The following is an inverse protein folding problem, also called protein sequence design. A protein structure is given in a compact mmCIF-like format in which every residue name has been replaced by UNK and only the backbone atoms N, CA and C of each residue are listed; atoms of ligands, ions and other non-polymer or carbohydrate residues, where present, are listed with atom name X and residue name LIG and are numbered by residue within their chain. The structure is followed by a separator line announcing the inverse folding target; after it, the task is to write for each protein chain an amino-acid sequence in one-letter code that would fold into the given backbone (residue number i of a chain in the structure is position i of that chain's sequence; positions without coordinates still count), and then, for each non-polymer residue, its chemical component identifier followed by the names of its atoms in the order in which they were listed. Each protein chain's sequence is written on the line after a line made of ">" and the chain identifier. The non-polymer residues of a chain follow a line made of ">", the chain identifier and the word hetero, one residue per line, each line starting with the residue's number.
data_IF_146520999682
#
_entry.id   IF_146520999682
#
_cell.length_a   1.000
_cell.length_b   1.000
_cell.length_c   1.000
_cell.angle_alpha   90.00
_cell.angle_beta   90.00
_cell.angle_gamma   90.00
#
_symmetry.space_group_name_H-M   'P 1'
#
loop_
_entity.id
_entity.type
_entity.pdbx_description
1 polymer ?
#
# COMPACT_ATOMS: atom_id res chain seq x y z
N UNK A 1 8.27 19.61 -6.87
CA UNK A 1 7.75 20.28 -6.13
C UNK A 1 7.75 19.82 -4.81
N UNK A 2 7.80 20.50 -3.55
CA UNK A 2 7.50 20.90 -2.56
C UNK A 2 6.37 20.36 -1.47
N UNK A 3 7.68 19.72 -0.65
CA UNK A 3 6.65 19.27 1.13
C UNK A 3 6.45 20.51 1.40
N UNK A 4 4.99 19.99 2.06
CA UNK A 4 4.07 21.12 2.77
C UNK A 4 3.39 21.24 3.88
N UNK A 5 3.62 21.76 4.35
CA UNK A 5 3.69 21.24 6.24
C UNK A 5 1.94 21.47 6.53
N UNK A 6 1.28 21.52 5.74
CA UNK A 6 -0.18 21.10 6.37
C UNK A 6 -0.31 19.23 6.47
N UNK A 7 0.46 18.86 5.79
CA UNK A 7 0.02 17.31 5.41
C UNK A 7 0.20 16.46 6.92
N UNK A 8 1.60 17.49 7.59
CA UNK A 8 2.00 16.70 8.60
C UNK A 8 1.58 16.62 9.99
N UNK A 9 0.77 18.11 10.29
CA UNK A 9 -0.52 17.67 11.46
C UNK A 9 -1.85 17.18 11.11
N UNK A 10 -1.91 17.07 9.95
CA UNK A 10 -2.99 16.22 9.16
C UNK A 10 -3.08 14.72 9.56
N UNK A 11 -1.87 14.20 9.11
CA UNK A 11 -1.29 12.75 9.12
C UNK A 11 -1.19 12.08 10.90
N UNK A 12 -0.51 13.18 11.79
CA UNK A 12 -0.54 13.40 13.39
C UNK A 12 -2.04 13.29 13.59
N UNK A 13 -2.75 14.20 13.44
CA UNK A 13 -3.88 14.02 13.56
C UNK A 13 -5.01 12.49 13.87
N UNK A 14 -5.16 12.14 12.12
CA UNK A 14 -5.70 11.09 11.94
C UNK A 14 -4.33 9.69 12.37
N UNK A 15 -3.29 9.71 13.04
CA UNK A 15 -2.33 8.86 13.59
C UNK A 15 -3.18 8.84 15.32
N UNK A 16 -3.33 10.19 15.57
CA UNK A 16 -3.66 10.31 17.05
C UNK A 16 -5.49 9.65 17.27
N UNK A 17 -6.28 9.61 16.09
CA UNK A 17 -7.07 9.44 16.23
C UNK A 17 -7.29 7.72 16.21
N UNK A 18 -6.67 6.89 15.32
CA UNK A 18 -6.39 5.80 15.09
C UNK A 18 -5.78 5.03 16.20
N UNK A 19 -4.72 5.73 16.94
CA UNK A 19 -4.37 5.53 17.95
C UNK A 19 -5.21 4.90 19.61
N UNK A 20 -5.98 5.85 19.63
CA UNK A 20 -7.16 6.36 20.35
C UNK A 20 -8.35 4.81 19.72
N UNK A 21 -8.57 4.77 18.92
CA UNK A 21 -9.79 3.81 18.28
C UNK A 21 -9.05 2.43 18.31
N UNK A 22 -7.82 2.11 17.86
CA UNK A 22 -6.83 0.75 18.41
C UNK A 22 -7.57 0.61 19.87
N UNK A 23 -7.07 1.42 20.65
CA UNK A 23 -6.46 1.09 21.90
C UNK A 23 -7.84 0.60 22.80
N UNK A 24 -9.30 1.66 22.07
CA UNK A 24 -10.34 1.83 22.94
C UNK A 24 -11.14 0.35 22.31
N UNK A 25 -10.46 -0.29 21.28
CA UNK A 25 -10.97 -1.39 20.78
C UNK A 25 -10.59 -2.97 20.57
N UNK A 26 -9.41 -2.74 20.95
CA UNK A 26 -8.44 -4.01 21.19
C UNK A 26 -8.91 -4.71 23.09
N UNK A 27 -9.96 -3.46 23.40
CA UNK A 27 -10.64 -4.07 24.86
C UNK A 27 -11.98 -4.90 24.40
N UNK A 28 -12.52 -5.06 23.22
CA UNK A 28 -14.00 -5.25 22.71
C UNK A 28 -13.37 -6.19 21.67
N UNK A 29 -13.76 -7.57 22.14
CA UNK A 29 -13.09 -8.87 21.34
C UNK A 29 -14.17 -9.14 20.78
N UNK A 30 -13.41 -9.15 19.05
CA UNK A 30 -14.25 -9.66 17.82
C UNK A 30 -13.76 -8.55 16.75
N UNK A 31 -13.31 -7.51 16.46
CA UNK A 31 -12.72 -6.60 15.48
C UNK A 31 -11.76 -5.97 15.54
N UNK A 32 -10.59 -6.74 14.03
CA UNK A 32 -9.47 -5.81 13.93
C UNK A 32 -10.00 -4.52 13.12
N UNK A 33 -9.61 -3.49 13.33
CA UNK A 33 -9.53 -2.02 12.73
C UNK A 33 -8.65 -2.07 11.49
N UNK A 34 -8.71 -2.13 10.29
CA UNK A 34 -7.97 -1.86 9.47
C UNK A 34 -7.73 -0.32 9.21
N UNK A 35 -7.05 0.34 9.23
CA UNK A 35 -6.84 1.82 8.97
C UNK A 35 -5.77 1.45 8.00
N UNK A 36 -5.83 2.07 6.73
CA UNK A 36 -5.05 1.55 5.27
C UNK A 36 -5.21 3.44 5.11
N UNK A 37 -3.58 3.86 5.14
CA UNK A 37 -3.21 5.04 4.62
C UNK A 37 -2.74 4.75 3.29
N UNK A 38 -3.20 5.46 2.45
CA UNK A 38 -3.03 5.52 0.98
C UNK A 38 -2.02 6.85 0.72
N UNK A 39 -0.75 6.00 0.47
CA UNK A 39 0.43 6.49 -0.41
C UNK A 39 0.48 6.86 -1.44
N UNK A 40 1.31 7.79 -2.27
CA UNK A 40 1.64 8.05 -3.62
C UNK A 40 3.11 8.21 -3.44
N UNK A 41 3.74 7.16 -4.01
CA UNK A 41 5.10 7.04 -4.17
C UNK A 41 5.93 8.04 -5.24
N UNK A 42 4.84 9.00 -6.25
CA UNK A 42 5.25 8.96 -7.44
C UNK A 42 6.76 10.01 -7.08
N UNK A 43 6.38 10.79 -6.49
CA UNK A 43 7.62 12.07 -5.99
C UNK A 43 9.36 11.98 -5.87
N UNK A 44 9.62 10.48 -5.07
CA UNK A 44 10.72 9.83 -4.85
C UNK A 44 10.82 9.32 -3.47
N UNK A 45 12.34 8.99 -3.14
CA UNK A 45 12.60 8.01 -2.11
C UNK A 45 12.55 9.04 -0.54
N UNK A 46 12.08 10.12 -0.72
CA UNK A 46 11.88 10.61 0.75
C UNK A 46 10.67 10.29 0.77
N UNK A 47 9.54 10.31 0.07
CA UNK A 47 8.28 10.30 0.75
C UNK A 47 8.18 8.93 1.01
N UNK A 48 8.39 8.01 0.54
CA UNK A 48 8.21 6.44 0.91
C UNK A 48 8.65 6.08 1.59
N UNK A 49 10.38 6.67 1.75
CA UNK A 49 10.98 6.56 3.33
C UNK A 49 10.27 6.86 4.80
N UNK A 50 9.72 7.95 4.27
CA UNK A 50 8.82 8.87 5.49
C UNK A 50 7.56 7.54 5.49
N UNK A 51 7.26 7.85 4.73
CA UNK A 51 5.94 6.21 4.96
C UNK A 51 6.76 5.16 6.02
N UNK A 52 7.36 4.51 5.85
CA UNK A 52 8.12 3.14 5.83
C UNK A 52 8.53 3.71 7.50
N UNK A 53 8.75 4.92 7.89
CA UNK A 53 9.62 4.96 9.14
C UNK A 53 8.30 5.77 10.04
N UNK A 54 7.12 6.55 9.74
CA UNK A 54 5.99 6.14 10.17
C UNK A 54 5.47 5.12 10.95
N UNK A 55 5.28 3.80 9.35
CA UNK A 55 5.02 2.71 9.66
C UNK A 55 5.72 1.70 11.00
N UNK A 56 6.99 2.06 10.49
CA UNK A 56 7.84 1.57 11.77
C UNK A 56 7.76 2.66 13.53
N UNK A 57 7.53 3.50 13.53
CA UNK A 57 6.96 4.26 14.40
C UNK A 57 5.66 3.55 15.32
N UNK A 58 4.73 3.44 14.04
CA UNK A 58 3.51 2.89 14.69
C UNK A 58 3.61 1.81 15.43
N UNK A 59 4.33 0.96 14.77
CA UNK A 59 4.71 -0.57 15.28
C UNK A 59 5.59 -0.44 16.57
N UNK A 60 6.36 0.01 17.13
CA UNK A 60 6.76 0.51 18.08
C UNK A 60 5.83 1.05 18.96
N UNK A 61 4.97 1.59 18.76
CA UNK A 61 3.73 2.04 19.44
C UNK A 61 2.72 0.73 19.88
N UNK A 62 2.65 -0.35 19.45
CA UNK A 62 1.21 -1.16 19.25
C UNK A 62 1.09 -1.08 18.39
N UNK A 63 0.52 -0.31 17.23
CA UNK A 63 -0.19 -0.25 15.81
C UNK A 63 0.22 -0.79 14.45
N UNK A 64 -0.06 -2.13 14.53
CA UNK A 64 0.54 -2.68 13.83
C UNK A 64 -0.81 -2.38 11.74
N UNK A 65 -0.37 -1.03 11.80
CA UNK A 65 -1.52 -0.55 11.29
C UNK A 65 -1.16 -0.87 9.19
N UNK A 66 -1.88 -1.67 8.79
CA UNK A 66 -1.62 -1.42 7.29
C UNK A 66 -1.71 -0.84 6.22
N UNK A 67 -0.77 -0.36 5.57
CA UNK A 67 -0.24 1.02 4.98
C UNK A 67 -0.78 0.29 3.08
N UNK A 68 -1.90 0.92 2.23
CA UNK A 68 -1.47 0.94 0.73
C UNK A 68 -0.53 1.93 -0.03
N UNK A 69 0.07 1.43 -0.32
CA UNK A 69 0.69 2.38 -1.59
C UNK A 69 -0.27 2.42 -3.22
N UNK A 70 -0.67 3.16 -3.66
CA UNK A 70 -1.34 3.62 -5.08
C UNK A 70 -0.11 2.97 -5.77
N UNK A 71 -0.17 2.09 -7.22
CA UNK A 71 0.53 2.07 -8.08
C UNK A 71 0.35 1.85 -9.23
N UNK A 72 0.45 2.76 -10.05
CA UNK A 72 0.49 2.82 -11.81
C UNK A 72 0.98 1.61 -12.42
N UNK A 73 0.66 1.63 -13.85
CA UNK A 73 1.41 1.05 -14.75
C UNK A 73 2.65 1.48 -14.86
N UNK A 74 2.77 3.04 -14.93
CA UNK A 74 4.02 3.28 -14.99
C UNK A 74 5.13 3.11 -14.20
N UNK A 75 4.58 3.18 -12.75
CA UNK A 75 5.02 2.52 -11.32
C UNK A 75 6.03 1.08 -12.30
N UNK A 76 4.93 0.37 -11.97
CA UNK A 76 4.92 -1.30 -11.98
C UNK A 76 6.27 -1.23 -13.79
N UNK A 77 6.03 -0.22 -14.72
CA UNK A 77 6.88 -0.60 -15.99
C UNK A 77 8.44 0.12 -15.39
N UNK A 78 8.79 0.39 -14.30
CA UNK A 78 10.09 1.73 -13.84
C UNK A 78 10.69 0.36 -12.99
N UNK A 79 12.15 0.56 -13.69
CA UNK A 79 12.86 -0.27 -13.05
C UNK A 79 13.77 0.33 -11.60
N UNK A 80 13.22 1.29 -11.60
CA UNK A 80 13.26 2.36 -10.50
C UNK A 80 12.75 1.92 -9.52
N UNK A 81 11.11 1.80 -9.41
CA UNK A 81 10.20 1.52 -8.67
C UNK A 81 10.56 0.13 -8.18
N UNK A 82 11.01 -0.85 -8.81
CA UNK A 82 11.14 -2.37 -8.44
C UNK A 82 12.66 -2.22 -7.43
N UNK A 83 13.46 -1.37 -7.84
CA UNK A 83 14.93 -1.10 -7.11
C UNK A 83 14.50 -0.29 -5.49
N UNK A 84 13.55 0.74 -5.63
CA UNK A 84 12.93 1.26 -4.42
C UNK A 84 12.60 0.85 -3.21
N UNK A 85 11.42 -0.54 -3.74
CA UNK A 85 10.58 -1.25 -3.49
C UNK A 85 11.81 -2.31 -2.93
N UNK A 86 12.51 -2.71 -3.38
CA UNK A 86 13.92 -4.13 -2.66
C UNK A 86 14.50 -3.19 -1.43
N UNK A 87 15.03 -1.75 -1.94
CA UNK A 87 15.98 -1.17 -0.72
C UNK A 87 15.43 -0.62 0.26
N UNK A 88 13.95 -0.12 0.34
CA UNK A 88 12.99 -0.12 0.99
C UNK A 88 12.58 -1.30 2.17
N UNK A 89 11.98 -2.51 1.42
CA UNK A 89 12.47 -3.96 2.41
C UNK A 89 13.70 -4.14 3.38
N UNK A 90 14.39 -3.84 2.66
CA UNK A 90 16.44 -3.81 3.05
C UNK A 90 16.14 -3.28 4.41
N UNK A 91 15.93 -1.84 4.13
CA UNK A 91 15.99 -0.81 5.35
C UNK A 91 14.75 -1.62 6.12
N UNK A 92 13.36 -1.68 6.05
CA UNK A 92 12.80 -1.67 6.77
C UNK A 92 11.83 -2.74 7.00
N UNK A 93 12.35 -4.24 6.91
CA UNK A 93 12.00 -5.74 6.88
C UNK A 93 10.72 -5.81 7.54
N UNK A 94 10.20 -5.13 8.66
CA UNK A 94 8.82 -5.55 9.27
C UNK A 94 7.48 -4.58 8.97
N UNK A 95 8.21 -3.49 8.07
CA UNK A 95 6.96 -2.64 7.32
C UNK A 95 7.02 -2.46 6.13
N UNK A 96 7.74 -3.58 5.44
CA UNK A 96 7.68 -3.38 3.98
C UNK A 96 6.63 -5.38 4.44
N UNK A 97 6.26 -5.71 4.94
CA UNK A 97 5.45 -6.85 4.99
C UNK A 97 4.24 -6.63 5.28
N UNK A 98 3.75 -5.44 5.72
CA UNK A 98 2.65 -4.35 6.24
C UNK A 98 2.39 -3.60 4.69
N UNK A 99 3.25 -3.75 4.03
CA UNK A 99 2.79 -2.68 2.78
C UNK A 99 2.15 -3.55 2.03
N UNK A 100 1.13 -2.88 1.83
CA UNK A 100 0.38 -3.21 0.68
C UNK A 100 0.37 -2.79 -1.17
N UNK A 101 0.46 -3.12 -2.14
CA UNK A 101 0.53 -2.43 -3.27
C UNK A 101 -1.32 -2.55 -3.88
N UNK A 102 -1.52 -1.46 -4.02
CA UNK A 102 -2.75 -0.69 -4.54
C UNK A 102 -2.97 -0.72 -5.88
N UNK A 103 -3.73 -1.45 -6.52
CA UNK A 103 -3.47 -1.33 -8.59
C UNK A 103 -4.81 -0.52 -8.48
N UNK A 104 -4.67 0.06 -9.18
CA UNK A 104 -5.78 1.18 -9.57
C UNK A 104 -6.35 1.15 -10.93
N UNK A 105 -5.09 0.54 -11.80
CA UNK A 105 -5.61 0.69 -12.95
C UNK A 105 -5.53 -0.46 -13.60
N UNK A 106 -6.30 -1.67 -13.15
CA UNK A 106 -5.97 -3.32 -13.20
C UNK A 106 -6.16 -3.53 -14.27
N UNK A 107 -6.76 -2.91 -15.49
CA UNK A 107 -7.26 -3.39 -17.01
C UNK A 107 -5.52 -2.75 -17.78
N UNK A 108 -4.99 -1.73 -17.24
CA UNK A 108 -3.93 -1.16 -18.20
C UNK A 108 -2.39 -2.41 -17.56
N UNK A 109 -2.42 -2.44 -16.50
CA UNK A 109 -1.56 -3.65 -15.78
C UNK A 109 -1.78 -4.70 -16.72
N UNK A 110 -2.83 -5.44 -17.16
CA UNK A 110 -3.26 -6.63 -17.74
C UNK A 110 -2.64 -6.99 -18.75
N UNK A 111 -2.66 -5.77 -19.67
CA UNK A 111 -2.46 -5.56 -20.98
C UNK A 111 -1.04 -4.63 -21.15
N UNK A 112 -0.25 -4.69 -20.14
CA UNK A 112 1.35 -4.37 -20.22
C UNK A 112 2.14 -5.87 -19.60
N UNK A 113 2.71 -6.43 -20.30
CA UNK A 113 3.43 -7.69 -19.98
C UNK A 113 4.60 -7.20 -18.93
N UNK A 114 5.57 -6.46 -19.16
CA UNK A 114 6.11 -5.55 -18.01
C UNK A 114 5.84 -5.72 -16.98
N UNK A 115 4.58 -4.74 -16.96
CA UNK A 115 4.54 -4.45 -15.27
C UNK A 115 3.42 -5.77 -14.80
N UNK A 116 3.04 -6.46 -15.51
CA UNK A 116 2.70 -7.94 -15.00
C UNK A 116 3.92 -8.86 -14.29
N UNK A 117 4.71 -8.39 -15.46
CA UNK A 117 6.52 -9.52 -14.66
C UNK A 117 6.62 -9.05 -13.33
N UNK A 118 6.62 -7.02 -13.34
CA UNK A 118 7.62 -6.71 -11.98
C UNK A 118 6.35 -7.10 -10.78
N UNK A 119 5.23 -6.94 -11.17
CA UNK A 119 4.32 -7.08 -10.20
C UNK A 119 4.14 -8.61 -9.50
N UNK A 120 4.75 -9.67 -10.28
CA UNK A 120 4.86 -11.00 -10.04
C UNK A 120 6.17 -11.06 -9.17
N UNK A 121 7.27 -10.35 -9.68
CA UNK A 121 8.14 -10.17 -8.95
C UNK A 121 8.41 -9.70 -7.45
N UNK A 122 7.59 -8.83 -7.28
CA UNK A 122 7.18 -7.99 -6.24
C UNK A 122 6.51 -9.02 -5.48
N UNK A 123 5.12 -9.73 -5.75
CA UNK A 123 4.60 -10.52 -5.20
C UNK A 123 5.26 -11.67 -4.99
N UNK A 124 6.27 -12.33 -5.48
CA UNK A 124 7.36 -13.14 -4.96
C UNK A 124 8.06 -12.92 -3.78
N UNK A 125 8.26 -11.48 -3.99
CA UNK A 125 9.15 -10.93 -2.90
C UNK A 125 8.17 -10.35 -1.45
N UNK A 126 7.17 -11.32 -1.40
CA UNK A 126 6.24 -11.42 -0.39
C UNK A 126 6.06 -9.60 0.02
N UNK A 127 5.42 -9.14 -1.33
CA UNK A 127 4.44 -7.93 -0.84
C UNK A 127 3.12 -8.44 -1.06
N UNK A 128 2.19 -8.19 -0.18
CA UNK A 128 1.05 -8.25 -0.87
C UNK A 128 0.40 -7.28 -1.70
N UNK A 129 -0.99 -7.52 -2.59
CA UNK A 129 -1.19 -6.85 -4.12
C UNK A 129 -2.62 -6.78 -3.61
N UNK A 130 -2.81 -5.69 -3.71
CA UNK A 130 -4.69 -5.10 -3.54
C UNK A 130 -5.16 -4.89 -5.24
N UNK A 131 -5.92 -5.26 -5.67
CA UNK A 131 -7.07 -4.65 -6.61
C UNK A 131 -8.04 -3.58 -6.17
N UNK A 132 -8.12 -2.48 -6.22
CA UNK A 132 -8.81 -1.76 -6.10
C UNK A 132 -10.40 -1.38 -6.75
N UNK A 133 -11.30 -0.54 -6.50
CA UNK A 133 -12.61 -0.61 -7.14
C UNK A 133 -13.03 -1.60 -8.18
N UNK A 134 -13.12 -2.90 -7.75
CA UNK A 134 -13.60 -3.72 -8.24
C UNK A 134 -15.02 -3.83 -8.09
N UNK A 135 -15.98 -3.91 -9.54
CA UNK A 135 -17.74 -3.93 -9.41
C UNK A 135 -18.16 -2.49 -10.01
N UNK A 136 -17.09 -1.21 -9.91
CA UNK A 136 -17.42 0.03 -10.63
C UNK A 136 -17.57 0.06 -11.94
N UNK A 137 -17.39 -0.91 -12.76
CA UNK A 137 -17.45 -0.92 -14.46
C UNK A 137 -17.63 -2.32 -14.64
N UNK A 138 -17.17 -2.77 -15.99
CA UNK A 138 -17.38 -3.90 -16.68
C UNK A 138 -16.10 -4.64 -16.11
N UNK A 139 -15.98 -5.09 -14.70
CA UNK A 139 -14.55 -5.66 -14.84
C UNK A 139 -15.04 -7.09 -14.50
N UNK A 140 -14.78 -7.84 -15.46
CA UNK A 140 -15.11 -9.66 -15.32
C UNK A 140 -14.35 -10.22 -14.61
N UNK A 141 -14.94 -10.77 -14.01
CA UNK A 141 -13.90 -12.21 -13.11
C UNK A 141 -12.85 -12.32 -13.74
N UNK A 142 -13.17 -12.53 -14.70
CA UNK A 142 -11.59 -13.21 -15.63
C UNK A 142 -10.34 -12.56 -15.79
N UNK A 143 -10.54 -11.38 -14.98
CA UNK A 143 -9.15 -10.79 -14.75
C UNK A 143 -8.29 -10.94 -13.90
N UNK A 144 -9.25 -11.24 -12.71
CA UNK A 144 -8.89 -11.73 -10.88
C UNK A 144 -8.46 -13.22 -11.31
N UNK A 145 -8.49 -14.12 -12.52
CA UNK A 145 -7.58 -15.50 -12.46
C UNK A 145 -6.31 -14.80 -13.27
N UNK A 146 -5.88 -13.78 -13.75
CA UNK A 146 -4.64 -13.35 -14.71
C UNK A 146 -3.60 -12.66 -13.81
N UNK A 147 -4.65 -11.77 -12.84
CA UNK A 147 -3.64 -10.51 -12.00
C UNK A 147 -3.64 -11.48 -10.57
N UNK A 148 -2.10 -11.27 -10.49
CA UNK A 148 -1.24 -11.82 -9.42
C UNK A 148 -1.88 -11.13 -8.03
N UNK A 149 -3.23 -10.95 -7.28
CA UNK A 149 -3.47 -10.09 -6.90
C UNK A 149 -3.97 -11.43 -5.09
N UNK A 150 -3.96 -10.40 -3.78
CA UNK A 150 -3.89 -11.06 -2.53
C UNK A 150 -4.98 -10.72 -2.12
N UNK A 151 -5.77 -9.33 -2.65
CA UNK A 151 -6.61 -8.87 -1.51
C UNK A 151 -7.33 -7.88 -3.55
N UNK A 152 -8.66 -8.12 -2.88
CA UNK A 152 -9.75 -7.29 -3.78
C UNK A 152 -10.61 -6.71 -2.81
N UNK A 153 -10.90 -5.25 -3.40
CA UNK A 153 -11.35 -4.40 -2.36
C UNK A 153 -12.79 -4.10 -3.42
N UNK A 154 -13.75 -4.16 -2.70
CA UNK A 154 -15.03 -4.12 -3.20
C UNK A 154 -15.53 -2.46 -3.43
N UNK A 155 -15.67 -1.94 -4.33
CA UNK A 155 -16.61 -0.45 -4.64
C UNK A 155 -17.69 -0.61 -4.05
N UNK A 156 -18.02 0.70 -2.99
CA UNK A 156 -19.17 0.96 -2.44
C UNK A 156 -20.62 0.85 -3.31
#
# INVERSE_FOLDING_TARGET
>A
MRYQPDNDLSQQRLTTIVQDLTKRISSAAGFAIYYQLKLNLRTGMIESAEALKHMALWREQGLPLAVSVNVSVQDLCSERFLRLMRELKKTYPQAAAQLELECLETQEILHNERALIHLDALKREGYRIAIDDFGAGYSNLGYLITMPADVIKIAR
#
